data_IF_068878323227
#
_entry.id   IF_068878323227
#
_cell.length_a   1.000
_cell.length_b   1.000
_cell.length_c   1.000
_cell.angle_alpha   90.00
_cell.angle_beta   90.00
_cell.angle_gamma   90.00
#
_symmetry.space_group_name_H-M   'P 1'
#
loop_
_entity.id
_entity.type
_entity.pdbx_description
1 polymer ?
#
# COMPACT_ATOMS: atom_id res chain seq x y z
N UNK A 1 8.37 23.53 -4.41
CA UNK A 1 8.34 22.51 -3.51
C UNK A 1 8.78 21.15 -3.40
N UNK A 2 8.73 20.29 -2.34
CA UNK A 2 9.53 19.18 -2.03
C UNK A 2 8.78 17.89 -2.68
N UNK A 3 8.99 16.72 -3.67
CA UNK A 3 8.14 15.62 -3.66
C UNK A 3 8.01 15.11 -2.51
N UNK A 4 8.14 15.12 -1.28
CA UNK A 4 7.94 14.44 0.08
C UNK A 4 6.33 15.36 0.73
N UNK A 5 6.49 16.82 0.36
CA UNK A 5 5.36 17.47 0.70
C UNK A 5 4.43 17.40 0.05
N UNK A 6 4.89 17.48 -1.60
CA UNK A 6 3.35 16.90 -2.17
C UNK A 6 3.16 15.26 -2.08
N UNK A 7 3.94 14.44 -1.58
CA UNK A 7 3.69 13.12 -1.46
C UNK A 7 2.39 13.08 -0.19
N UNK A 8 2.78 13.30 0.92
CA UNK A 8 2.28 13.91 2.32
C UNK A 8 0.77 14.33 2.10
N UNK A 9 0.94 15.35 0.93
CA UNK A 9 -0.36 16.22 0.87
C UNK A 9 -1.17 15.02 -0.18
N UNK A 10 -0.82 14.81 -1.04
CA UNK A 10 -1.65 13.60 -0.96
C UNK A 10 -2.41 12.38 -0.96
N UNK A 11 -1.38 12.17 0.00
CA UNK A 11 -1.74 10.80 0.50
C UNK A 11 -2.82 11.38 1.14
N UNK A 12 -2.76 12.57 2.37
CA UNK A 12 -3.90 13.11 2.95
C UNK A 12 -4.95 13.12 2.11
N UNK A 13 -5.44 13.99 0.85
CA UNK A 13 -6.03 14.06 -0.23
C UNK A 13 -6.75 12.57 -0.20
N UNK A 14 -6.35 11.68 -0.19
CA UNK A 14 -7.26 10.19 -0.61
C UNK A 14 -7.65 9.93 0.71
N UNK A 15 -6.79 9.97 1.98
CA UNK A 15 -7.47 9.94 3.13
C UNK A 15 -8.89 10.26 3.31
N UNK A 16 -8.72 11.76 2.72
CA UNK A 16 -10.25 12.81 2.81
C UNK A 16 -11.21 11.91 2.11
N UNK A 17 -10.90 11.89 0.85
CA UNK A 17 -11.85 11.30 0.46
C UNK A 17 -12.67 9.84 0.64
N UNK A 18 -11.63 9.15 1.18
CA UNK A 18 -11.94 7.83 1.96
C UNK A 18 -13.24 8.33 3.27
N UNK A 19 -12.69 9.00 4.03
CA UNK A 19 -13.48 9.52 4.84
C UNK A 19 -14.35 9.90 4.92
N UNK A 20 -15.01 10.64 3.70
CA UNK A 20 -16.28 11.19 3.08
C UNK A 20 -17.21 10.08 2.72
N UNK A 21 -16.45 9.18 1.99
CA UNK A 21 -17.10 8.73 0.95
C UNK A 21 -17.45 6.74 1.22
N UNK A 22 -16.19 6.66 1.67
CA UNK A 22 -15.78 5.17 2.19
C UNK A 22 -16.35 4.41 3.56
N UNK A 23 -15.75 5.02 4.46
CA UNK A 23 -15.69 4.44 5.25
C UNK A 23 -17.05 4.76 6.59
N UNK A 24 -17.70 6.11 5.93
CA UNK A 24 -18.84 6.28 6.34
C UNK A 24 -20.24 5.18 5.95
N UNK A 25 -19.73 4.77 4.58
CA UNK A 25 -20.50 3.53 4.20
C UNK A 25 -20.34 2.65 4.70
N UNK A 26 -19.30 1.98 4.66
CA UNK A 26 -18.56 0.73 5.42
C UNK A 26 -19.38 0.29 6.84
N UNK A 27 -19.24 1.42 7.78
CA UNK A 27 -20.03 1.46 8.86
C UNK A 27 -21.62 1.36 8.59
N UNK A 28 -22.30 1.65 7.81
CA UNK A 28 -23.39 1.59 7.03
C UNK A 28 -23.98 0.28 6.87
N UNK A 29 -22.66 -0.02 6.40
CA UNK A 29 -23.37 -1.17 4.89
C UNK A 29 -22.66 -2.89 5.61
N UNK A 30 -21.98 -2.89 7.03
CA UNK A 30 -21.57 -3.84 7.82
C UNK A 30 -22.23 -3.88 9.14
N UNK A 31 -23.37 -4.39 9.66
CA UNK A 31 -23.78 -4.24 10.75
C UNK A 31 -22.81 -4.59 12.26
N UNK A 32 -22.57 -3.24 12.71
CA UNK A 32 -21.82 -3.78 14.53
C UNK A 32 -20.35 -3.43 13.75
N UNK A 33 -19.93 -2.71 12.60
CA UNK A 33 -18.41 -2.01 12.59
C UNK A 33 -18.70 -0.26 13.17
N UNK A 34 -17.77 -0.55 13.10
CA UNK A 34 -17.26 1.12 13.40
C UNK A 34 -15.76 1.32 12.68
N UNK A 35 -15.17 2.50 12.42
CA UNK A 35 -14.21 2.97 12.24
C UNK A 35 -13.90 4.15 12.58
N UNK A 36 -12.47 4.33 12.61
CA UNK A 36 -11.92 5.36 13.05
C UNK A 36 -10.38 5.95 12.89
N UNK A 37 -10.90 6.67 12.35
CA UNK A 37 -9.09 7.37 11.46
C UNK A 37 -8.19 7.55 12.88
N UNK A 38 -6.50 6.95 12.79
CA UNK A 38 -5.89 6.85 13.61
C UNK A 38 -5.52 8.35 13.26
N UNK A 39 -5.33 9.63 14.08
CA UNK A 39 -4.69 10.69 14.27
C UNK A 39 -3.47 10.80 15.09
N UNK A 40 -2.76 9.76 15.83
CA UNK A 40 -1.54 9.26 16.41
C UNK A 40 -0.28 9.25 16.35
N UNK A 41 0.76 10.01 16.14
CA UNK A 41 1.80 9.62 15.63
C UNK A 41 2.57 8.77 15.76
N UNK A 42 2.13 8.06 16.69
CA UNK A 42 2.99 6.83 17.49
C UNK A 42 2.18 6.01 16.70
N UNK A 43 0.97 5.33 16.69
CA UNK A 43 0.52 4.61 16.14
C UNK A 43 0.77 4.22 14.53
N UNK A 44 0.38 5.91 13.44
CA UNK A 44 1.20 5.83 12.61
C UNK A 44 2.08 5.50 11.99
N UNK A 45 3.50 5.82 12.97
CA UNK A 45 4.31 5.27 12.48
C UNK A 45 4.63 3.45 12.88
N UNK A 46 3.29 2.88 13.95
CA UNK A 46 3.48 1.62 13.59
C UNK A 46 2.42 0.96 12.71
N UNK A 47 2.43 1.77 11.57
CA UNK A 47 1.79 1.45 9.97
C UNK A 47 -0.24 1.09 10.47
N UNK A 48 -0.90 2.53 11.04
CA UNK A 48 -2.11 2.61 11.54
C UNK A 48 -2.67 3.95 10.87
N UNK A 49 -3.16 4.10 9.73
CA UNK A 49 -4.20 4.92 9.47
C UNK A 49 -5.80 4.59 10.09
N UNK A 50 -6.06 3.40 10.01
CA UNK A 50 -7.30 3.41 10.22
C UNK A 50 -7.55 2.11 11.10
N UNK A 51 -8.40 2.37 12.30
CA UNK A 51 -8.84 1.47 13.22
C UNK A 51 -10.36 0.83 12.70
N UNK A 52 -10.75 -0.06 12.34
CA UNK A 52 -12.02 -1.07 12.49
C UNK A 52 -12.08 -1.62 13.58
N UNK A 53 -13.42 -1.30 14.29
CA UNK A 53 -13.55 -2.26 15.53
C UNK A 53 -15.03 -3.04 15.25
N UNK A 54 -15.15 -4.75 15.34
CA UNK A 54 -15.93 -5.41 14.79
C UNK A 54 -16.14 -6.61 16.18
N UNK A 55 -17.52 -6.34 16.32
CA UNK A 55 -17.33 -7.23 17.27
C UNK A 55 -16.42 -8.00 18.44
N UNK A 56 -16.55 -6.85 19.09
CA UNK A 56 -15.42 -6.29 20.27
C UNK A 56 -13.88 -6.70 19.82
N UNK A 57 -13.37 -6.97 18.84
CA UNK A 57 -12.11 -6.98 18.16
C UNK A 57 -11.69 -5.50 17.22
N UNK A 58 -10.79 -5.09 17.65
CA UNK A 58 -9.70 -4.23 16.79
C UNK A 58 -9.41 -4.84 15.28
N UNK A 59 -9.11 -4.28 14.43
CA UNK A 59 -8.46 -4.35 13.37
C UNK A 59 -7.28 -3.58 12.74
N UNK A 60 -6.41 -3.53 12.58
CA UNK A 60 -5.41 -1.95 11.81
C UNK A 60 -5.05 -2.10 10.50
N UNK A 61 -5.23 -1.15 10.02
CA UNK A 61 -5.54 -1.00 8.25
C UNK A 61 -4.29 0.03 8.01
N UNK A 62 -3.36 -0.26 7.13
CA UNK A 62 -2.75 1.19 6.62
C UNK A 62 -3.06 0.71 5.05
N UNK A 63 -3.38 2.31 4.64
CA UNK A 63 -3.84 2.49 3.23
C UNK A 63 -2.50 3.46 2.62
N UNK A 64 -2.26 2.48 1.12
CA UNK A 64 -1.46 2.62 0.34
C UNK A 64 -1.75 2.58 -0.86
N UNK A 65 -1.38 3.70 -1.67
CA UNK A 65 -2.20 4.28 -2.84
C UNK A 65 -1.12 4.46 -3.90
N UNK A 66 -1.17 4.22 -5.00
CA UNK A 66 -0.05 4.69 -6.13
C UNK A 66 -0.02 5.66 -6.70
N UNK A 67 -0.10 6.77 -5.94
CA UNK A 67 -0.41 8.21 -6.81
C UNK A 67 0.52 8.51 -7.87
N UNK A 68 1.69 8.19 -7.75
CA UNK A 68 2.51 8.69 -8.87
C UNK A 68 2.26 7.70 -10.58
N UNK A 69 1.22 6.78 -10.06
CA UNK A 69 0.59 6.19 -11.39
C UNK A 69 -0.90 6.22 -11.34
N UNK A 70 -1.50 7.42 -10.91
CA UNK A 70 -2.60 7.38 -10.95
C UNK A 70 -3.11 7.74 -12.31
N UNK A 71 -4.17 7.37 -12.90
CA UNK A 71 -4.89 7.08 -14.07
C UNK A 71 -4.40 6.39 -14.83
N UNK A 72 -3.06 5.83 -14.33
CA UNK A 72 -2.34 4.57 -15.38
C UNK A 72 -3.38 3.15 -15.06
N UNK A 73 -3.85 3.05 -14.22
CA UNK A 73 -4.54 1.30 -13.55
C UNK A 73 -3.51 0.35 -13.92
N UNK A 74 -2.05 0.50 -13.18
CA UNK A 74 -1.08 -0.24 -13.06
C UNK A 74 -1.39 -1.63 -13.09
N UNK A 75 -1.14 -3.21 -13.76
CA UNK A 75 -1.46 -4.22 -13.38
C UNK A 75 -0.74 -4.80 -11.73
N UNK A 76 -0.39 -4.25 -11.70
CA UNK A 76 0.44 -4.28 -10.45
C UNK A 76 0.47 -3.59 -8.70
N UNK A 77 0.96 -4.03 -7.92
CA UNK A 77 1.01 -3.09 -6.65
C UNK A 77 2.73 -3.63 -6.07
N UNK A 78 3.18 -2.34 -5.94
CA UNK A 78 4.40 -2.28 -5.08
C UNK A 78 4.57 -2.35 -3.21
N UNK A 79 5.10 -3.70 -3.15
CA UNK A 79 5.13 -3.80 -1.38
C UNK A 79 7.02 -3.68 -0.93
N UNK A 80 6.68 -2.74 0.15
CA UNK A 80 8.73 -2.59 0.55
C UNK A 80 8.78 -3.03 0.90
N UNK A 81 10.21 -3.98 1.04
CA UNK A 81 10.84 -4.73 1.59
C UNK A 81 12.43 -4.08 2.18
N UNK A 82 12.85 -2.98 1.89
CA UNK A 82 14.42 -2.58 2.13
C UNK A 82 14.27 -0.97 1.95
N UNK A 83 14.60 -0.36 2.75
CA UNK A 83 14.96 1.29 2.37
C UNK A 83 15.98 1.73 3.13
N UNK A 84 16.46 2.88 2.88
CA UNK A 84 17.79 3.29 3.70
C UNK A 84 16.78 4.74 4.02
N UNK A 85 17.37 4.38 5.57
CA UNK A 85 16.78 5.46 6.90
C UNK A 85 17.39 6.62 6.87
N UNK A 86 16.82 7.64 7.73
CA UNK A 86 17.67 9.09 7.27
C UNK A 86 18.59 9.21 8.03
N UNK A 87 19.47 8.14 8.76
CA UNK A 87 20.37 7.90 9.39
C UNK A 87 21.36 7.22 8.53
N UNK A 88 21.25 6.94 7.37
CA UNK A 88 21.69 6.27 6.33
C UNK A 88 21.87 4.68 6.60
N UNK A 89 20.98 4.15 7.48
CA UNK A 89 20.95 2.88 7.72
C UNK A 89 20.27 1.80 7.20
N UNK A 90 19.95 0.33 6.75
CA UNK A 90 19.78 -0.12 5.70
C UNK A 90 18.59 -0.76 6.95
N UNK A 91 17.09 -0.41 6.74
CA UNK A 91 15.55 -0.45 7.21
C UNK A 91 15.25 -1.46 6.52
N UNK A 92 14.17 -2.01 7.26
CA UNK A 92 13.25 -3.65 7.14
C UNK A 92 12.32 -2.43 6.57
N UNK A 93 11.54 -2.97 5.16
CA UNK A 93 10.55 -1.93 4.66
C UNK A 93 9.05 -3.03 5.44
N UNK A 94 8.01 -2.00 4.98
CA UNK A 94 6.53 -2.39 5.62
C UNK A 94 6.24 -3.72 5.83
N UNK A 95 6.49 -4.66 4.52
CA UNK A 95 5.55 -5.72 3.68
C UNK A 95 6.17 -6.66 5.22
N UNK A 96 7.38 -7.00 4.98
CA UNK A 96 7.84 -7.84 5.98
C UNK A 96 8.61 -7.64 7.59
N UNK A 97 8.34 -6.63 7.89
CA UNK A 97 8.62 -5.64 9.16
C UNK A 97 7.69 -6.34 10.13
N UNK A 98 8.12 -6.97 11.15
CA UNK A 98 7.27 -7.53 12.02
C UNK A 98 6.53 -5.88 13.34
N UNK A 99 7.63 -5.28 12.84
CA UNK A 99 7.61 -4.55 14.85
C UNK A 99 5.99 -3.48 14.21
N UNK A 100 5.24 -3.79 13.42
CA UNK A 100 4.33 -2.65 12.50
C UNK A 100 3.43 -4.01 13.08
N UNK A 101 1.97 -3.21 13.66
CA UNK A 101 0.86 -3.57 14.08
C UNK A 101 -0.24 -4.18 13.25
N UNK A 102 0.23 -3.38 11.42
CA UNK A 102 -0.96 -3.73 10.45
C UNK A 102 -1.55 -4.79 10.59
N UNK A 103 -2.80 -5.02 10.61
CA UNK A 103 -3.45 -6.25 9.92
C UNK A 103 -3.75 -6.45 8.54
N UNK A 104 -4.20 -5.57 8.11
CA UNK A 104 -4.45 -5.19 6.88
C UNK A 104 -4.22 -4.04 5.72
N UNK A 105 -3.87 -4.56 4.55
CA UNK A 105 -3.47 -2.89 3.30
C UNK A 105 -4.26 -2.86 2.82
N UNK A 106 -4.74 -1.49 2.53
CA UNK A 106 -5.97 -1.11 1.89
C UNK A 106 -5.16 -0.29 0.24
N UNK A 107 -5.07 -1.34 -0.64
CA UNK A 107 -4.43 -1.09 -1.69
C UNK A 107 -5.29 -0.49 -2.50
N UNK A 108 -4.53 0.61 -2.99
CA UNK A 108 -5.87 1.85 -3.73
C UNK A 108 -5.36 2.27 -5.23
N UNK A 109 -6.04 2.07 -6.44
CA UNK A 109 -5.87 2.28 -7.41
C UNK A 109 -6.56 3.68 -7.94
N UNK A 110 -5.99 4.79 -8.40
CA UNK A 110 -6.33 5.90 -8.31
C UNK A 110 -7.18 6.36 -9.71
N UNK A 111 -8.59 6.97 -9.82
CA UNK A 111 -9.02 7.71 -11.24
C UNK A 111 -8.95 9.30 -10.66
N UNK A 112 -8.15 10.23 -11.02
CA UNK A 112 -8.73 11.59 -10.94
C UNK A 112 -8.87 12.28 -11.90
N UNK A 113 -9.37 13.83 -11.45
CA UNK A 113 -9.82 14.61 -13.16
C UNK A 113 -8.37 15.14 -13.24
N UNK A 114 -7.12 14.88 -13.04
CA UNK A 114 -6.05 15.49 -12.90
C UNK A 114 -5.20 14.42 -12.66
N UNK A 115 -3.99 13.95 -12.89
CA UNK A 115 -2.31 13.45 -12.89
C UNK A 115 -1.74 13.91 -11.87
N UNK A 116 -1.77 15.64 -11.53
CA UNK A 116 -0.61 16.12 -11.12
C UNK A 116 -0.80 16.36 -9.18
N UNK A 117 -0.29 15.30 -8.77
CA UNK A 117 0.15 15.02 -7.56
C UNK A 117 0.11 16.19 -6.47
N UNK A 118 1.66 17.40 -6.89
CA UNK A 118 1.43 18.61 -6.31
C UNK A 118 0.24 18.97 -5.80
N UNK A 119 -1.09 19.38 -6.73
CA UNK A 119 -2.25 19.87 -6.81
C UNK A 119 -3.43 19.06 -6.18
N UNK A 120 -3.79 17.69 -6.66
CA UNK A 120 -4.43 16.97 -6.42
C UNK A 120 -5.19 17.28 -5.09
N UNK A 121 -6.77 17.29 -4.80
CA UNK A 121 -7.71 17.34 -4.12
C UNK A 121 -8.47 16.26 -3.98
N UNK A 122 -9.04 15.88 -2.93
CA UNK A 122 -10.08 14.82 -2.43
C UNK A 122 -11.03 14.79 -3.56
N UNK A 123 -11.46 16.27 -3.87
CA UNK A 123 -12.87 16.54 -5.05
C UNK A 123 -12.45 16.19 -6.25
N UNK A 124 -10.98 16.23 -6.84
CA UNK A 124 -10.55 15.53 -8.19
C UNK A 124 -10.26 14.25 -8.12
N UNK A 125 -10.05 13.09 -7.40
CA UNK A 125 -10.15 11.70 -7.35
C UNK A 125 -12.26 11.75 -7.74
N UNK A 126 -11.98 10.94 -8.90
CA UNK A 126 -13.13 10.02 -9.51
C UNK A 126 -13.54 8.57 -9.28
N UNK A 127 -12.91 8.26 -9.12
CA UNK A 127 -12.80 6.40 -8.60
C UNK A 127 -11.73 5.60 -7.90
N UNK A 128 -12.17 5.41 -6.92
CA UNK A 128 -11.01 4.39 -6.19
C UNK A 128 -11.42 3.14 -6.59
N UNK A 129 -10.36 2.53 -6.71
CA UNK A 129 -10.67 0.47 -6.94
C UNK A 129 -9.48 0.14 -6.09
N UNK A 130 -9.72 -0.25 -5.07
CA UNK A 130 -9.32 -0.68 -3.76
C UNK A 130 -9.57 -2.16 -3.52
N UNK A 131 -8.66 -2.94 -2.90
CA UNK A 131 -8.25 -4.12 -2.31
C UNK A 131 -7.96 -3.95 -0.91
N UNK A 132 -8.82 -4.84 0.26
CA UNK A 132 -8.61 -5.09 1.23
C UNK A 132 -7.99 -6.78 1.54
N UNK A 133 -6.82 -6.45 2.10
CA UNK A 133 -5.94 -7.75 1.91
C UNK A 133 -5.46 -8.17 3.42
N UNK A 134 -5.43 -9.10 3.74
CA UNK A 134 -4.65 -8.99 5.31
C UNK A 134 -3.29 -9.55 4.45
N UNK A 135 -2.64 -8.58 5.66
CA UNK A 135 -1.13 -8.50 5.16
C UNK A 135 -0.23 -9.92 5.83
N UNK A 136 -1.13 -11.19 6.33
CA UNK A 136 0.02 -12.20 6.40
C UNK A 136 -0.41 -13.27 5.45
N UNK A 137 -1.69 -13.25 4.29
CA UNK A 137 -1.99 -13.49 3.03
C UNK A 137 -0.80 -13.58 2.10
N UNK A 138 -0.57 -11.90 1.97
CA UNK A 138 0.89 -11.37 1.34
C UNK A 138 1.75 -12.40 1.36
N UNK A 139 2.06 -12.39 2.80
CA UNK A 139 3.52 -13.00 3.36
C UNK A 139 3.43 -14.70 3.12
N UNK A 140 2.24 -15.26 3.11
CA UNK A 140 1.79 -16.89 3.29
C UNK A 140 1.88 -17.11 1.42
N UNK A 141 1.66 -15.77 0.74
CA UNK A 141 1.37 -16.04 -0.58
C UNK A 141 3.17 -16.32 -0.96
N UNK A 142 4.04 -15.29 -0.78
CA UNK A 142 5.22 -14.95 -0.74
C UNK A 142 5.97 -16.45 -0.61
N UNK A 143 5.54 -16.82 0.64
CA UNK A 143 6.46 -17.62 0.85
C UNK A 143 6.17 -19.01 0.68
N UNK A 144 4.67 -19.47 0.14
CA UNK A 144 4.40 -20.85 -0.45
C UNK A 144 4.86 -20.15 -2.28
N UNK A 145 5.43 -19.32 -2.00
CA UNK A 145 6.62 -19.39 -3.81
C UNK A 145 8.34 -19.24 -3.12
N UNK A 146 8.54 -20.01 -2.02
CA UNK A 146 9.91 -20.16 -1.52
C UNK A 146 10.53 -18.82 -0.59
N UNK A 147 9.57 -17.70 -0.78
CA UNK A 147 10.25 -16.51 -0.47
C UNK A 147 9.79 -16.02 0.96
N UNK A 148 10.32 -16.64 1.82
CA UNK A 148 10.38 -16.50 3.28
C UNK A 148 10.71 -14.80 3.84
N UNK A 149 10.32 -13.82 4.79
CA UNK A 149 10.45 -12.77 5.01
C UNK A 149 12.26 -12.89 4.90
N UNK A 150 12.91 -13.75 5.99
CA UNK A 150 13.88 -13.56 6.01
C UNK A 150 15.04 -13.51 4.41
N UNK A 151 14.75 -14.55 3.55
CA UNK A 151 15.31 -14.54 1.92
C UNK A 151 14.63 -13.70 1.42
N UNK A 152 13.74 -12.73 1.61
CA UNK A 152 13.11 -11.79 0.91
C UNK A 152 14.09 -10.42 0.89
N UNK A 153 14.54 -10.36 2.49
CA UNK A 153 15.23 -9.25 3.10
C UNK A 153 17.09 -9.40 2.89
N UNK A 154 17.30 -10.86 2.55
CA UNK A 154 18.87 -11.01 2.07
C UNK A 154 19.06 -10.67 0.82
N UNK A 155 18.05 -11.51 -0.25
CA UNK A 155 17.74 -10.83 -1.22
C UNK A 155 18.00 -9.40 -1.69
N UNK A 156 17.26 -8.54 -0.64
CA UNK A 156 17.09 -6.97 -0.56
C UNK A 156 18.40 -6.82 -0.35
N UNK A 157 19.73 -7.21 0.53
CA UNK A 157 20.92 -6.95 1.28
C UNK A 157 21.49 -7.04 -0.69
N UNK A 158 21.84 -8.42 -1.10
CA UNK A 158 22.02 -9.11 -2.35
C UNK A 158 21.80 -7.65 -3.33
N UNK A 159 20.89 -7.46 -4.06
CA UNK A 159 20.52 -6.74 -4.92
C UNK A 159 21.00 -4.72 -4.74
N UNK A 160 20.91 -4.64 -3.49
CA UNK A 160 21.91 -3.23 -2.97
C UNK A 160 23.01 -3.57 -3.01
N UNK A 161 23.75 -4.61 -3.00
CA UNK A 161 25.15 -4.83 -3.59
C UNK A 161 25.74 -4.67 -4.91
N UNK A 162 24.83 -5.44 -5.65
CA UNK A 162 25.13 -5.79 -7.27
C UNK A 162 24.71 -4.50 -7.61
N UNK A 163 24.19 -3.26 -7.05
CA UNK A 163 24.24 -2.38 -8.14
C UNK A 163 23.20 -1.77 -9.07
N UNK A 164 21.95 -3.04 -9.12
CA UNK A 164 21.43 -3.18 -10.48
C UNK A 164 20.09 -2.53 -10.05
N UNK A 165 19.84 -1.32 -10.58
CA UNK A 165 18.73 -0.41 -10.59
C UNK A 165 17.29 -1.30 -11.11
N UNK A 166 15.95 -0.91 -10.74
CA UNK A 166 14.69 -1.39 -11.33
C UNK A 166 14.77 -2.68 -11.16
N UNK A 167 13.75 -3.29 -12.37
CA UNK A 167 13.02 -4.52 -12.34
C UNK A 167 14.19 -5.79 -12.32
N UNK A 168 14.37 -6.51 -11.49
CA UNK A 168 15.26 -7.75 -11.58
C UNK A 168 13.96 -9.08 -11.36
N UNK A 169 14.33 -9.66 -12.51
CA UNK A 169 13.36 -10.89 -12.19
C UNK A 169 13.69 -11.79 -11.69
N UNK A 170 12.31 -13.01 -10.96
CA UNK A 170 12.97 -14.07 -10.61
C UNK A 170 13.20 -15.14 -11.46
N UNK A 171 13.66 -15.83 -11.35
CA UNK A 171 14.13 -17.16 -12.35
C UNK A 171 12.82 -18.37 -11.93
N UNK A 172 11.95 -18.36 -13.14
CA UNK A 172 10.81 -19.22 -13.09
C UNK A 172 9.51 -18.59 -12.45
N UNK A 173 9.62 -17.49 -12.33
CA UNK A 173 8.40 -16.95 -11.13
C UNK A 173 8.34 -15.60 -12.19
N UNK A 174 6.37 -15.41 -12.97
CA UNK A 174 6.25 -14.52 -13.23
C UNK A 174 5.10 -13.82 -12.74
N UNK A 175 4.43 -13.63 -12.07
CA UNK A 175 3.50 -13.08 -10.70
C UNK A 175 3.97 -11.98 -10.14
N UNK A 176 5.32 -12.14 -9.65
CA UNK A 176 6.05 -10.97 -9.05
C UNK A 176 7.51 -11.14 -9.04
N UNK A 177 8.05 -9.39 -8.94
CA UNK A 177 9.22 -9.68 -9.06
C UNK A 177 10.25 -8.77 -8.35
N UNK A 178 10.95 -8.44 -8.37
CA UNK A 178 12.18 -6.95 -7.20
C UNK A 178 12.17 -6.27 -7.96
N UNK A 179 12.06 -4.80 -7.35
CA UNK A 179 12.56 -3.78 -7.96
C UNK A 179 13.08 -2.85 -7.19
N UNK A 180 14.33 -2.05 -7.66
CA UNK A 180 14.85 -1.61 -6.82
C UNK A 180 15.43 0.24 -7.17
N UNK A 181 14.19 0.76 -6.87
CA UNK A 181 14.21 2.51 -7.16
C UNK A 181 14.97 3.24 -7.53
N UNK A 182 15.40 4.15 -8.19
CA UNK A 182 16.11 4.89 -8.53
C UNK A 182 16.16 6.34 -7.27
N UNK A 183 17.55 6.19 -7.08
CA UNK A 183 18.30 7.60 -6.30
C UNK A 183 18.01 8.97 -6.43
N UNK A 184 17.92 8.77 -8.02
CA UNK A 184 17.83 10.22 -8.43
C UNK A 184 16.01 10.62 -8.45
N UNK A 185 15.50 10.04 -7.90
CA UNK A 185 13.79 9.81 -7.42
C UNK A 185 13.32 9.71 -5.84
N UNK A 186 14.11 8.90 -5.26
CA UNK A 186 14.36 8.44 -3.79
C UNK A 186 15.47 8.40 -3.29
N UNK A 187 15.94 9.55 -2.19
CA UNK A 187 16.61 8.94 -1.04
C UNK A 187 16.86 8.10 -0.49
N UNK A 188 15.83 7.50 -0.31
CA UNK A 188 15.27 6.16 0.69
C UNK A 188 16.04 4.51 -0.14
N UNK A 189 15.85 5.18 -1.76
CA UNK A 189 16.25 3.76 -2.09
C UNK A 189 15.56 2.32 -1.95
N UNK A 190 14.23 2.44 -1.84
CA UNK A 190 13.50 0.88 -1.58
C UNK A 190 13.58 0.24 -2.40
N UNK A 191 13.87 -0.70 -1.88
CA UNK A 191 13.50 -2.27 -3.22
C UNK A 191 12.39 -2.64 -2.44
N UNK A 192 11.22 -3.18 -3.01
CA UNK A 192 10.50 -3.62 -3.37
C UNK A 192 9.98 -5.18 -3.96
N UNK A 193 8.96 -5.99 -3.58
CA UNK A 193 8.07 -6.89 -4.05
C UNK A 193 7.37 -5.94 -5.18
N UNK A 194 6.94 -6.32 -5.90
CA UNK A 194 6.16 -5.77 -7.33
C UNK A 194 5.18 -7.11 -7.62
N UNK A 195 3.80 -7.30 -6.88
CA UNK A 195 3.31 -8.14 -7.33
C UNK A 195 1.53 -7.54 -8.03
N UNK A 196 1.65 -8.63 -9.30
CA UNK A 196 0.81 -8.82 -10.59
C UNK A 196 -1.08 -8.57 -9.58
N UNK A 197 -1.88 -7.02 -10.17
CA UNK A 197 -2.91 -7.46 -9.15
C UNK A 197 -4.11 -8.16 -9.39
N UNK A 198 -3.67 -9.46 -10.04
CA UNK A 198 -4.60 -10.30 -10.48
C UNK A 198 -4.23 -11.34 -9.21
N UNK A 199 -3.25 -11.34 -8.76
CA UNK A 199 -2.68 -12.22 -7.89
C UNK A 199 -3.45 -11.42 -6.44
N UNK A 200 -3.34 -10.20 -6.37
CA UNK A 200 -4.06 -9.78 -5.16
C UNK A 200 -5.00 -9.71 -5.19
N UNK A 201 -5.73 -9.39 -5.90
CA UNK A 201 -7.45 -10.01 -6.07
C UNK A 201 -7.49 -11.50 -5.64
N UNK A 202 -7.21 -12.30 -5.80
CA UNK A 202 -7.24 -13.24 -5.31
C UNK A 202 -7.05 -13.50 -3.68
N UNK A 203 -6.03 -12.73 -3.60
CA UNK A 203 -5.79 -12.76 -2.31
C UNK A 203 -6.55 -12.04 -0.84
N UNK A 204 -6.92 -11.01 -1.82
CA UNK A 204 -8.19 -9.80 -1.12
C UNK A 204 -9.10 -10.61 -0.37
N UNK A 205 -9.78 -10.17 0.76
CA UNK A 205 -10.84 -10.55 1.27
C UNK A 205 -12.31 -9.74 0.32
N UNK A 206 -11.69 -8.39 0.14
CA UNK A 206 -12.73 -7.53 -0.51
C UNK A 206 -12.17 -6.92 -1.70
N UNK A 207 -12.81 -6.17 -2.31
CA UNK A 207 -12.33 -5.95 -3.78
C UNK A 207 -13.53 -4.91 -4.13
N UNK A 208 -13.30 -3.32 -3.51
CA UNK A 208 -14.39 -1.79 -3.50
C UNK A 208 -13.82 -1.36 -4.65
N UNK A 209 -15.02 -0.85 -5.45
CA UNK A 209 -15.29 0.46 -6.43
C UNK A 209 -15.71 1.63 -5.86
N UNK A 210 -15.18 2.84 -5.36
CA UNK A 210 -15.48 3.81 -4.43
C UNK A 210 -15.46 5.23 -5.63
N UNK A 211 -16.36 5.58 -5.82
CA UNK A 211 -17.04 7.04 -6.31
C UNK A 211 -17.86 7.98 -5.06
N UNK A 212 -17.56 9.19 -5.45
CA UNK A 212 -19.06 9.70 -4.37
C UNK A 212 -20.19 9.77 -4.57
N UNK A 213 -20.67 9.01 -5.78
CA UNK A 213 -22.20 8.38 -5.44
C UNK A 213 -22.29 6.93 -4.96
N UNK A 214 -21.54 6.54 -5.33
CA UNK A 214 -21.71 4.81 -4.42
C UNK A 214 -20.60 4.08 -4.44
N UNK A 215 -20.63 3.06 -3.41
CA UNK A 215 -19.22 2.04 -3.05
C UNK A 215 -20.23 0.59 -3.56
N UNK A 216 -19.59 -0.07 -4.66
CA UNK A 216 -19.29 -1.55 -5.18
C UNK A 216 -18.55 -2.31 -4.52
N UNK A 217 -19.55 -3.70 -4.44
CA UNK A 217 -18.06 -4.80 -3.70
C UNK A 217 -18.04 -5.57 -5.06
N UNK A 218 -16.84 -5.82 -5.64
CA UNK A 218 -16.85 -6.34 -6.90
C UNK A 218 -16.68 -8.15 -6.77
N UNK A 219 -17.06 -8.65 -7.58
CA UNK A 219 -16.67 -9.97 -7.21
C UNK A 219 -15.68 -10.51 -7.87
#
# INVERSE_FOLDING_TARGET
MSRKFADMNAEQEVSNFLECYFYPWLSKDVDGLSTQRNIEKQLQIKGIDVVLKYKGKEYYVDEKAQLYYMNKNLPTFAFEVSFINKKNELSVGWLINDDLLTNYYFLIWLNASTDNIFKVKAKDFTKLDCLMIRKRRVKEYLESKGWSSSRIFEKSIEIRNNTSRGKINIQGENEFYFYFSDSQYYSEQPINIVIRKNVLICLAEQHYCITKSEVTTMK
#
